data_IF_041513605322
#
_entry.id   IF_041513605322
#
_cell.length_a   1.000
_cell.length_b   1.000
_cell.length_c   1.000
_cell.angle_alpha   90.00
_cell.angle_beta   90.00
_cell.angle_gamma   90.00
#
_symmetry.space_group_name_H-M   'P 1'
#
loop_
_entity.id
_entity.type
_entity.pdbx_description
1 polymer ?
#
# COMPACT_ATOMS: atom_id res chain seq x y z
N UNK A 1 25.66 17.75 4.89
CA UNK A 1 25.98 16.19 5.19
C UNK A 1 24.46 15.57 6.51
N UNK A 2 24.33 16.68 7.22
CA UNK A 2 23.46 16.02 7.88
C UNK A 2 22.24 15.16 7.64
N UNK A 3 21.37 15.62 6.69
CA UNK A 3 20.97 14.91 6.40
C UNK A 3 20.97 13.47 6.00
N UNK A 4 21.95 13.14 5.29
CA UNK A 4 22.73 12.03 4.87
C UNK A 4 23.10 11.31 6.12
N UNK A 5 23.60 11.16 7.25
CA UNK A 5 23.69 10.98 8.50
C UNK A 5 22.54 10.66 9.54
N UNK A 6 21.37 11.34 9.13
CA UNK A 6 20.21 11.38 9.84
C UNK A 6 19.45 10.86 8.88
N UNK A 7 19.53 9.96 7.84
CA UNK A 7 18.53 9.03 7.33
C UNK A 7 18.60 7.53 7.54
N UNK A 8 16.67 7.63 8.14
CA UNK A 8 16.47 6.35 8.48
C UNK A 8 16.47 4.85 7.49
N UNK A 9 17.29 4.29 8.13
CA UNK A 9 17.62 3.16 6.98
C UNK A 9 17.88 1.79 7.54
N UNK A 10 17.42 0.40 7.38
CA UNK A 10 18.00 -0.51 7.85
C UNK A 10 18.73 -0.71 8.96
N UNK A 11 18.76 -1.23 10.10
CA UNK A 11 20.15 -1.16 11.18
C UNK A 11 20.50 0.43 11.40
N UNK A 12 19.90 1.70 11.03
CA UNK A 12 20.36 3.10 11.36
C UNK A 12 19.59 3.57 12.23
N UNK A 13 19.91 3.82 13.27
CA UNK A 13 18.80 4.50 13.93
C UNK A 13 18.73 6.22 14.06
N UNK A 14 17.70 7.29 13.76
CA UNK A 14 17.62 8.33 12.96
C UNK A 14 18.37 9.30 14.52
N UNK A 15 18.43 10.60 14.17
CA UNK A 15 18.84 11.72 14.94
C UNK A 15 17.58 11.73 15.91
N UNK A 16 17.97 12.24 17.25
CA UNK A 16 16.83 12.73 18.39
C UNK A 16 16.08 13.73 17.82
N UNK A 17 16.73 14.38 16.78
CA UNK A 17 15.40 15.48 16.60
C UNK A 17 13.87 14.55 15.43
N UNK A 18 14.58 13.56 15.08
CA UNK A 18 13.76 12.83 13.80
C UNK A 18 12.13 12.72 14.49
N UNK A 19 11.62 12.58 15.42
CA UNK A 19 10.73 12.40 15.64
C UNK A 19 9.63 13.85 16.08
N UNK A 20 10.22 14.52 16.24
CA UNK A 20 10.16 16.37 15.92
C UNK A 20 9.85 16.35 14.63
N UNK A 21 10.69 16.30 13.95
CA UNK A 21 10.73 16.83 12.40
C UNK A 21 9.40 15.93 12.07
N UNK A 22 9.27 14.67 11.92
CA UNK A 22 8.08 14.08 11.60
C UNK A 22 6.82 14.76 11.78
N UNK A 23 6.71 15.03 13.00
CA UNK A 23 5.59 15.46 13.76
C UNK A 23 5.62 17.40 13.00
N UNK A 24 6.31 17.54 13.29
CA UNK A 24 6.03 19.53 12.66
C UNK A 24 6.33 19.67 11.41
N UNK A 25 6.46 18.28 10.24
CA UNK A 25 6.61 18.54 8.81
C UNK A 25 5.34 17.89 8.48
N UNK A 26 5.45 16.00 8.51
CA UNK A 26 4.19 15.08 7.93
C UNK A 26 3.27 15.31 8.55
N UNK A 27 2.84 15.37 9.90
CA UNK A 27 1.63 15.88 10.67
C UNK A 27 1.33 16.56 10.56
N UNK A 28 1.69 18.16 10.03
CA UNK A 28 0.90 19.52 9.47
C UNK A 28 0.28 19.22 8.85
N UNK A 29 0.60 18.74 7.69
CA UNK A 29 -0.56 18.05 6.74
C UNK A 29 -0.80 16.41 6.44
N UNK A 30 -1.06 16.50 7.83
CA UNK A 30 -1.95 15.11 7.78
C UNK A 30 -3.67 15.47 7.29
N UNK A 31 -4.15 14.34 6.56
CA UNK A 31 -5.59 14.52 6.45
C UNK A 31 -6.65 14.72 8.10
N UNK A 32 -7.64 15.23 7.39
CA UNK A 32 -8.32 15.35 8.68
C UNK A 32 -9.14 14.21 9.09
N UNK A 33 -8.70 13.80 10.58
CA UNK A 33 -8.66 12.75 11.42
C UNK A 33 -7.68 11.60 11.84
N UNK A 34 -6.43 11.99 11.04
CA UNK A 34 -5.20 11.34 11.32
C UNK A 34 -3.90 12.31 11.85
N UNK A 35 -4.40 13.79 12.31
CA UNK A 35 -3.92 14.50 12.84
C UNK A 35 -2.94 14.20 14.36
N UNK A 36 -3.48 12.78 14.60
CA UNK A 36 -2.93 12.30 15.99
C UNK A 36 -2.37 10.60 15.52
N UNK A 37 -2.15 10.62 14.39
CA UNK A 37 -1.51 9.38 13.58
C UNK A 37 -0.24 9.89 14.03
N UNK A 38 0.43 8.54 13.49
CA UNK A 38 2.20 7.52 13.76
C UNK A 38 2.60 8.15 12.50
N UNK A 39 3.98 8.65 11.97
CA UNK A 39 4.56 8.65 11.09
C UNK A 39 6.04 7.18 10.75
N UNK A 40 5.67 6.19 10.13
CA UNK A 40 7.01 4.93 9.53
C UNK A 40 7.15 5.50 8.28
N UNK A 41 8.55 6.22 8.31
CA UNK A 41 9.31 6.69 7.04
C UNK A 41 9.68 4.56 6.47
N UNK A 42 10.05 5.11 5.57
CA UNK A 42 10.37 3.41 4.88
C UNK A 42 10.90 4.14 3.47
N UNK A 43 12.22 3.04 2.60
CA UNK A 43 12.87 3.43 1.99
C UNK A 43 12.33 3.84 0.39
N UNK A 44 11.14 3.65 0.08
CA UNK A 44 10.75 4.33 -0.96
C UNK A 44 9.14 3.61 -0.97
N UNK A 45 8.43 4.17 -2.65
CA UNK A 45 6.88 3.58 -2.34
C UNK A 45 6.36 2.41 -2.18
N UNK A 46 7.66 1.22 -3.06
CA UNK A 46 7.34 0.07 -2.77
C UNK A 46 7.04 -0.34 -1.30
N UNK A 47 8.22 -0.39 -0.30
CA UNK A 47 8.16 -0.58 0.65
C UNK A 47 7.51 0.28 1.82
N UNK A 48 6.82 1.61 1.49
CA UNK A 48 5.29 1.62 1.91
C UNK A 48 4.47 1.37 1.59
N UNK A 49 4.22 0.36 0.36
CA UNK A 49 2.91 0.03 0.01
C UNK A 49 3.17 -1.32 0.88
N UNK A 50 3.91 -2.00 0.95
CA UNK A 50 4.33 -3.80 1.00
C UNK A 50 4.49 -3.24 3.38
N UNK A 51 4.54 -2.22 3.63
CA UNK A 51 4.53 -2.34 5.34
C UNK A 51 2.44 -2.06 5.26
N UNK A 52 2.34 -1.30 4.55
CA UNK A 52 0.91 -0.65 4.70
C UNK A 52 -0.34 -2.19 4.40
N UNK A 53 0.52 -3.28 3.53
CA UNK A 53 -0.34 -4.34 3.61
C UNK A 53 -0.42 -5.16 4.87
N UNK A 54 1.26 -5.49 5.54
CA UNK A 54 1.36 -5.89 6.36
C UNK A 54 0.72 -5.45 7.33
N UNK A 55 0.14 -3.98 7.90
CA UNK A 55 -0.79 -3.55 8.58
C UNK A 55 -2.18 -3.92 8.72
N UNK A 56 -2.48 -3.55 7.52
CA UNK A 56 -4.11 -3.81 7.19
C UNK A 56 -4.18 -5.54 7.63
N UNK A 57 -3.04 -6.50 7.17
CA UNK A 57 -3.24 -8.09 7.86
C UNK A 57 -3.22 -8.28 9.22
N UNK A 58 -2.38 -7.37 10.19
CA UNK A 58 -2.53 -7.31 11.14
C UNK A 58 -3.70 -6.83 11.71
N UNK A 59 -4.04 -5.96 11.79
CA UNK A 59 -5.28 -5.41 12.01
C UNK A 59 -6.44 -6.26 11.64
N UNK A 60 -6.63 -6.87 10.33
CA UNK A 60 -8.08 -7.20 10.50
C UNK A 60 -7.66 -8.91 10.80
N UNK A 61 -6.52 -9.51 10.78
CA UNK A 61 -6.40 -10.82 11.76
C UNK A 61 -6.56 -10.64 13.35
N UNK A 62 -6.08 -9.88 13.72
CA UNK A 62 -6.26 -9.60 14.85
C UNK A 62 -7.98 -9.06 15.14
N UNK A 63 -9.10 -8.26 14.28
CA UNK A 63 -10.20 -8.69 14.97
C UNK A 63 -10.76 -9.81 14.68
N UNK A 64 -10.09 -10.34 13.87
CA UNK A 64 -10.77 -12.38 13.78
C UNK A 64 -10.62 -12.64 14.75
N UNK A 65 -9.11 -12.98 15.42
CA UNK A 65 -9.39 -13.54 16.62
C UNK A 65 -9.81 -12.85 18.11
N UNK A 66 -10.20 -11.97 17.70
CA UNK A 66 -11.19 -11.41 18.74
C UNK A 66 -10.33 -10.55 20.06
N UNK A 67 -8.80 -10.51 19.93
CA UNK A 67 -8.43 -9.50 20.60
C UNK A 67 -7.42 -11.11 21.80
N UNK A 68 -7.57 -12.10 21.03
CA UNK A 68 -7.41 -13.26 22.47
C UNK A 68 -5.69 -13.04 21.46
N UNK A 69 -4.53 -13.26 22.52
CA UNK A 69 -3.13 -13.46 21.87
C UNK A 69 -3.50 -15.07 20.98
N UNK A 70 -2.39 -15.23 20.57
CA UNK A 70 -1.74 -16.58 19.27
C UNK A 70 -1.41 -17.66 19.88
N UNK A 71 -2.15 -18.63 19.31
CA UNK A 71 -1.40 -20.13 19.99
C UNK A 71 -0.68 -20.65 19.77
N UNK A 72 -0.14 -21.95 20.17
CA UNK A 72 0.80 -22.75 19.84
C UNK A 72 0.65 -23.28 18.23
N UNK A 73 -0.20 -23.77 17.70
CA UNK A 73 -0.50 -24.14 16.10
C UNK A 73 0.05 -22.83 15.25
N UNK A 74 -0.99 -21.58 15.75
CA UNK A 74 -0.65 -20.66 15.04
C UNK A 74 0.90 -19.97 15.19
N UNK A 75 1.66 -20.26 15.62
CA UNK A 75 3.12 -19.72 16.04
C UNK A 75 3.69 -20.73 15.44
N UNK A 76 3.55 -22.37 15.13
CA UNK A 76 4.18 -22.87 14.60
C UNK A 76 4.02 -22.83 12.84
N UNK A 77 3.04 -23.07 12.84
CA UNK A 77 2.11 -23.19 11.52
C UNK A 77 2.88 -21.72 10.58
N UNK A 78 2.83 -20.95 11.18
CA UNK A 78 3.68 -19.57 10.19
C UNK A 78 4.70 -19.56 10.04
N UNK A 79 5.56 -20.59 10.53
CA UNK A 79 6.88 -20.91 10.25
C UNK A 79 7.28 -21.70 9.32
N UNK A 80 6.32 -22.02 8.60
CA UNK A 80 6.20 -22.95 7.44
C UNK A 80 5.26 -22.44 6.38
N UNK A 81 5.05 -21.11 6.62
CA UNK A 81 4.06 -20.35 5.69
C UNK A 81 2.31 -21.19 5.83
N UNK A 82 2.24 -21.98 6.44
CA UNK A 82 1.04 -22.58 6.63
C UNK A 82 -0.59 -22.10 7.49
N UNK A 83 -1.23 -21.99 7.13
CA UNK A 83 -2.85 -21.60 7.75
C UNK A 83 -2.83 -22.84 9.25
N UNK A 84 -2.99 -22.26 10.26
CA UNK A 84 -3.63 -21.17 10.72
C UNK A 84 -2.82 -19.89 11.23
N UNK A 85 -1.57 -20.03 11.41
CA UNK A 85 -0.76 -18.63 11.32
C UNK A 85 -0.30 -17.95 10.22
N UNK A 86 0.01 -18.48 8.99
CA UNK A 86 -0.14 -17.83 7.78
C UNK A 86 -1.20 -17.42 6.96
N UNK A 87 -2.63 -16.78 7.46
CA UNK A 87 -3.59 -16.55 6.85
C UNK A 87 -3.65 -16.72 5.16
N UNK A 88 -4.49 -16.99 4.15
CA UNK A 88 -4.85 -16.87 2.97
C UNK A 88 -5.82 -15.62 2.66
N UNK A 89 -4.73 -14.57 2.62
CA UNK A 89 -5.64 -13.44 2.22
C UNK A 89 -4.67 -12.63 0.90
N UNK A 90 -5.82 -11.59 0.53
CA UNK A 90 -5.09 -10.90 -0.71
C UNK A 90 -5.44 -9.14 -0.51
N UNK A 91 -4.98 -8.52 -1.05
CA UNK A 91 -5.11 -7.28 -1.49
C UNK A 91 -5.98 -6.94 -2.82
N UNK A 92 -6.92 -6.17 -2.98
CA UNK A 92 -7.71 -5.90 -4.24
C UNK A 92 -6.94 -4.95 -4.69
N UNK A 93 -6.61 -5.10 -5.89
CA UNK A 93 -6.03 -3.95 -6.69
C UNK A 93 -6.90 -3.41 -8.03
N UNK A 94 -6.59 -2.72 -8.66
CA UNK A 94 -7.35 -1.72 -9.63
C UNK A 94 -6.43 -1.78 -11.15
N UNK A 95 -6.98 -2.27 -12.08
CA UNK A 95 -6.16 -2.56 -13.38
C UNK A 95 -5.88 -0.69 -13.50
N UNK A 96 -4.88 -0.89 -14.56
CA UNK A 96 -3.89 0.42 -14.46
C UNK A 96 -3.05 0.95 -13.47
N UNK A 97 -3.33 0.30 -12.28
CA UNK A 97 -2.42 0.95 -11.31
C UNK A 97 -1.29 0.03 -11.14
N UNK A 98 -0.46 1.56 -10.61
CA UNK A 98 1.02 1.75 -10.59
C UNK A 98 0.92 1.44 -9.13
N UNK A 99 1.51 0.25 -8.14
CA UNK A 99 2.15 -0.11 -6.38
C UNK A 99 3.69 -0.03 -6.08
N UNK A 100 4.08 -0.28 -7.25
CA UNK A 100 5.69 -0.30 -6.82
C UNK A 100 6.09 -1.67 -7.75
N UNK A 101 7.38 -2.26 -7.30
CA UNK A 101 7.87 -3.42 -8.29
C UNK A 101 8.61 -4.47 -7.10
N UNK A 102 8.12 -4.15 -5.76
CA UNK A 102 8.48 -5.47 -4.35
C UNK A 102 7.59 -6.46 -4.71
N UNK A 103 7.87 -7.74 -3.90
CA UNK A 103 6.96 -8.74 -4.64
C UNK A 103 5.33 -8.90 -4.50
N UNK A 104 4.67 -7.92 -3.25
CA UNK A 104 3.37 -8.14 -2.70
C UNK A 104 3.13 -6.70 -3.60
N UNK A 105 3.59 -5.26 -3.86
CA UNK A 105 3.59 -4.35 -4.36
C UNK A 105 3.40 -4.41 -6.08
N UNK A 106 4.41 -5.05 -6.70
CA UNK A 106 4.15 -6.25 -8.01
C UNK A 106 3.14 -6.72 -8.25
N UNK A 107 2.16 -7.66 -7.69
CA UNK A 107 1.06 -8.19 -7.32
C UNK A 107 -0.05 -7.09 -7.69
N UNK A 108 0.29 -6.23 -7.00
CA UNK A 108 -1.10 -5.11 -6.92
C UNK A 108 -0.50 -4.46 -8.61
N UNK A 109 0.23 -4.18 -9.48
CA UNK A 109 0.40 -3.37 -10.15
C UNK A 109 0.20 -3.82 -11.40
N UNK A 110 -0.43 -3.23 -11.94
CA UNK A 110 -1.16 -3.45 -13.30
C UNK A 110 -0.80 -2.70 -14.23
N UNK A 111 -0.26 -1.50 -14.38
CA UNK A 111 0.19 -0.47 -15.32
C UNK A 111 0.55 -1.01 -16.78
N UNK A 112 1.52 -1.86 -16.76
CA UNK A 112 2.49 -2.43 -17.97
C UNK A 112 3.09 -3.66 -17.57
N UNK A 113 2.75 -4.60 -19.02
CA UNK A 113 3.22 -5.94 -19.03
C UNK A 113 4.51 -6.03 -18.15
N UNK A 114 5.59 -5.09 -18.95
CA UNK A 114 7.21 -4.47 -18.79
C UNK A 114 7.47 -4.90 -17.51
N UNK A 115 6.68 -4.45 -16.31
CA UNK A 115 6.91 -4.58 -15.25
C UNK A 115 6.67 -5.92 -14.30
N UNK A 116 5.66 -7.09 -15.02
CA UNK A 116 5.48 -8.24 -14.17
C UNK A 116 5.96 -9.61 -14.97
N UNK A 117 6.78 -9.42 -16.24
CA UNK A 117 7.08 -10.81 -17.34
C UNK A 117 8.31 -11.27 -16.59
N UNK A 118 7.86 -12.50 -16.30
CA UNK A 118 8.93 -13.38 -15.99
C UNK A 118 9.41 -13.49 -14.06
N UNK A 119 8.34 -12.77 -13.64
CA UNK A 119 8.23 -12.57 -12.13
C UNK A 119 7.02 -13.31 -11.28
N UNK A 120 7.49 -14.50 -11.21
CA UNK A 120 6.54 -15.00 -10.08
C UNK A 120 5.61 -14.52 -8.79
N UNK A 121 4.24 -14.14 -9.03
CA UNK A 121 3.72 -13.37 -8.46
C UNK A 121 2.35 -13.65 -7.67
N UNK A 122 2.26 -12.78 -6.73
CA UNK A 122 0.61 -13.33 -6.09
C UNK A 122 -0.20 -13.05 -6.90
N UNK A 123 -1.24 -13.97 -6.85
CA UNK A 123 -2.39 -13.89 -7.39
C UNK A 123 -3.33 -13.56 -6.93
N UNK A 124 -3.62 -12.30 -6.60
CA UNK A 124 -4.57 -11.31 -6.25
C UNK A 124 -5.60 -10.88 -7.09
N UNK A 125 -6.82 -10.34 -6.26
CA UNK A 125 -8.04 -9.77 -7.30
C UNK A 125 -7.57 -8.48 -7.78
N UNK A 126 -8.09 -8.08 -9.39
CA UNK A 126 -7.76 -7.01 -9.87
C UNK A 126 -9.19 -6.91 -10.51
N UNK A 127 -9.82 -5.80 -10.40
CA UNK A 127 -11.10 -4.71 -10.34
C UNK A 127 -11.02 -4.13 -11.74
N UNK A 128 -12.02 -3.48 -12.66
CA UNK A 128 -11.87 -2.18 -13.45
C UNK A 128 -12.14 -1.31 -12.89
N UNK A 129 -11.23 -0.31 -12.64
CA UNK A 129 -11.01 1.23 -11.77
C UNK A 129 -12.33 1.85 -12.77
N UNK A 130 -13.38 2.02 -11.22
CA UNK A 130 -14.57 3.06 -12.07
C UNK A 130 -14.70 3.82 -12.08
N UNK A 131 -15.01 4.50 -13.50
CA UNK A 131 -14.97 5.43 -14.63
C UNK A 131 -16.73 5.53 -14.59
N UNK A 132 -17.12 6.93 -14.28
CA UNK A 132 -18.12 7.43 -14.96
C UNK A 132 -17.97 7.63 -16.46
N UNK A 133 -19.54 7.33 -17.21
CA UNK A 133 -20.00 7.74 -18.12
C UNK A 133 -20.29 9.39 -18.91
N UNK A 134 -18.99 9.86 -19.27
CA UNK A 134 -19.33 11.32 -19.32
C UNK A 134 -20.07 11.25 -20.68
N UNK A 135 -21.25 10.90 -20.74
CA UNK A 135 -22.25 11.50 -21.83
C UNK A 135 -22.49 12.77 -22.51
N UNK A 136 -21.96 13.68 -21.45
CA UNK A 136 -22.19 15.39 -21.74
C UNK A 136 -20.91 15.26 -23.16
N UNK A 137 -19.93 14.79 -23.04
CA UNK A 137 -18.55 14.93 -24.45
C UNK A 137 -19.25 14.95 -26.31
N UNK A 138 -20.62 14.29 -26.19
CA UNK A 138 -21.24 14.02 -27.25
C UNK A 138 -21.94 14.82 -27.12
N UNK A 139 -22.83 15.79 -26.51
CA UNK A 139 -23.52 16.77 -26.63
C UNK A 139 -22.83 17.97 -27.26
N UNK A 140 -21.56 18.28 -26.80
CA UNK A 140 -20.72 19.38 -26.43
C UNK A 140 -20.42 19.07 -28.23
N UNK A 141 -19.83 17.88 -28.75
CA UNK A 141 -19.29 17.87 -29.56
C UNK A 141 -20.71 17.93 -31.06
N UNK A 142 -21.29 17.87 -30.42
CA UNK A 142 -22.71 17.75 -31.41
C UNK A 142 -23.53 19.60 -31.74
N UNK A 143 -22.72 20.22 -30.61
CA UNK A 143 -23.47 21.71 -30.89
C UNK A 143 -22.40 22.59 -31.10
N UNK A 144 -21.40 21.59 -31.10
CA UNK A 144 -19.52 22.74 -32.02
C UNK A 144 -19.70 22.21 -33.37
N UNK A 145 -20.69 21.40 -33.87
CA UNK A 145 -20.28 21.71 -35.41
C UNK A 145 -20.97 22.81 -35.81
N UNK A 146 -19.87 23.46 -36.48
CA UNK A 146 -20.51 24.70 -37.79
C UNK A 146 -21.04 23.81 -38.76
N UNK A 147 -22.56 24.72 -38.43
CA UNK A 147 -22.75 24.30 -39.88
C UNK A 147 -22.10 25.21 -40.86
N UNK A 148 -21.32 24.35 -42.10
CA UNK A 148 -21.02 25.23 -43.14
C UNK A 148 -21.29 24.41 -44.29
#
# INVERSE_FOLDING_TARGET
MAALVNRPALGVYPGRDWPKMLREVLMSVAPKGLENGHVTTMMCGSCSNENSFKMMYFKYMEKMRGGRDFNEEEMTSCMVNQAPGTPRLSILSFDGGFHGRTAAALSCTHSKAIHKLDVPLYDWPCADFPRYKFVYLKIISNLISPHI
#
